data_IF_543656696704
#
_entry.id   IF_543656696704
#
_cell.length_a   1.000
_cell.length_b   1.000
_cell.length_c   1.000
_cell.angle_alpha   90.00
_cell.angle_beta   90.00
_cell.angle_gamma   90.00
#
_symmetry.space_group_name_H-M   'P 1'
#
loop_
_entity.id
_entity.type
_entity.pdbx_description
1 polymer ?
#
# COMPACT_ATOMS: atom_id res chain seq x y z
N UNK A 1 36.67 -1.62 12.05
CA UNK A 1 37.00 -0.79 11.08
C UNK A 1 37.95 -0.48 10.95
N UNK A 2 39.03 -0.09 10.10
CA UNK A 2 40.38 0.36 10.09
C UNK A 2 39.94 1.74 9.06
N UNK A 3 41.29 2.56 9.77
CA UNK A 3 41.40 4.11 9.18
C UNK A 3 41.97 3.62 7.90
N UNK A 4 41.47 4.54 6.46
CA UNK A 4 41.84 4.61 5.31
C UNK A 4 43.23 5.49 5.52
N UNK A 5 43.89 6.00 6.40
CA UNK A 5 45.09 6.92 6.64
C UNK A 5 46.10 6.40 6.94
N UNK A 6 46.03 5.61 8.24
CA UNK A 6 46.65 4.94 8.99
C UNK A 6 46.70 3.74 9.26
N UNK A 7 46.03 2.71 9.37
CA UNK A 7 45.66 1.32 8.91
C UNK A 7 45.32 0.89 10.67
N UNK A 8 45.30 1.81 11.96
CA UNK A 8 44.72 1.48 13.10
C UNK A 8 43.45 1.67 13.27
N UNK A 9 42.90 0.07 13.95
CA UNK A 9 41.79 -0.45 14.08
C UNK A 9 40.85 0.34 15.06
N UNK A 10 39.53 0.91 14.36
CA UNK A 10 38.92 1.82 14.85
C UNK A 10 37.66 1.54 15.60
N UNK A 11 36.75 1.32 16.88
CA UNK A 11 35.76 1.30 17.15
C UNK A 11 34.14 2.04 15.97
N UNK A 12 33.32 1.29 15.96
CA UNK A 12 32.49 1.78 15.26
C UNK A 12 31.47 3.23 15.48
N UNK A 13 32.02 3.25 16.58
CA UNK A 13 31.22 4.72 17.18
C UNK A 13 32.75 5.74 17.66
N UNK A 14 33.78 5.75 17.12
CA UNK A 14 34.60 6.79 17.28
C UNK A 14 34.71 7.49 15.55
N UNK A 15 34.31 9.14 15.86
CA UNK A 15 34.07 10.01 14.87
C UNK A 15 35.82 10.50 14.15
N UNK A 16 36.31 10.18 15.01
CA UNK A 16 37.97 10.67 14.55
C UNK A 16 38.79 9.39 14.72
N UNK A 17 39.86 9.41 14.21
CA UNK A 17 41.02 8.51 14.38
C UNK A 17 42.11 8.85 15.52
N UNK A 18 41.74 7.66 16.88
CA UNK A 18 42.62 8.45 17.97
C UNK A 18 44.27 8.71 17.20
N UNK A 19 44.69 8.04 16.51
CA UNK A 19 46.12 7.78 15.77
C UNK A 19 46.84 9.02 15.08
N UNK A 20 46.02 9.75 13.95
CA UNK A 20 46.15 10.47 12.83
C UNK A 20 44.78 11.35 13.15
N UNK A 21 43.95 11.50 13.32
CA UNK A 21 43.22 12.71 14.08
C UNK A 21 42.46 12.93 12.48
N UNK A 22 42.01 12.21 11.67
CA UNK A 22 41.50 12.11 10.56
C UNK A 22 40.18 11.90 11.03
N UNK A 23 39.10 12.14 10.43
CA UNK A 23 37.74 12.08 11.16
C UNK A 23 37.34 10.59 10.16
N UNK A 24 36.86 9.51 10.89
CA UNK A 24 36.44 8.62 10.33
C UNK A 24 35.54 8.85 8.81
N UNK A 25 35.79 8.82 8.01
CA UNK A 25 34.77 8.87 6.83
C UNK A 25 33.83 8.03 7.78
N UNK A 26 32.60 8.99 7.85
CA UNK A 26 31.45 8.60 7.70
C UNK A 26 31.13 8.20 6.43
N UNK A 27 31.18 7.24 5.52
CA UNK A 27 30.40 7.14 4.35
C UNK A 27 28.95 7.46 5.08
N UNK A 28 28.09 8.50 4.90
CA UNK A 28 26.89 8.62 5.07
C UNK A 28 26.45 7.61 4.33
N UNK A 29 25.57 6.04 5.17
CA UNK A 29 25.07 5.39 4.70
C UNK A 29 23.92 6.01 3.60
N UNK A 30 24.38 5.82 2.53
CA UNK A 30 23.35 6.73 1.64
C UNK A 30 21.68 5.69 1.83
N UNK A 31 21.44 6.43 2.09
CA UNK A 31 19.69 5.65 2.35
C UNK A 31 19.76 4.60 0.96
N UNK A 32 19.69 3.44 1.62
CA UNK A 32 19.82 2.23 1.10
C UNK A 32 18.27 2.42 0.39
N UNK A 33 18.07 3.08 -0.78
CA UNK A 33 16.89 3.50 -0.73
C UNK A 33 16.22 2.20 -1.53
N UNK A 34 15.58 1.56 -0.12
CA UNK A 34 14.78 0.34 0.05
C UNK A 34 13.89 -0.30 -0.71
N UNK A 35 14.44 -1.00 -1.41
CA UNK A 35 13.68 -2.18 -2.48
C UNK A 35 12.26 -1.95 -2.55
N UNK A 36 12.06 -1.69 -1.57
CA UNK A 36 10.61 -1.83 -0.75
C UNK A 36 9.85 -0.08 -1.47
N UNK A 37 10.51 0.69 -1.34
CA UNK A 37 9.66 1.98 -1.40
C UNK A 37 9.54 2.74 -2.48
N UNK A 38 9.87 2.02 -3.90
CA UNK A 38 9.15 2.08 -5.11
C UNK A 38 8.04 1.58 -5.32
N UNK A 39 8.07 0.00 -4.51
CA UNK A 39 6.83 -0.84 -4.99
C UNK A 39 6.10 -0.33 -4.35
N UNK A 40 6.05 0.19 -2.79
CA UNK A 40 4.84 0.99 -2.12
C UNK A 40 4.27 1.65 -2.93
N UNK A 41 4.97 2.86 -3.63
CA UNK A 41 4.36 4.19 -4.29
C UNK A 41 3.63 2.99 -5.58
N UNK A 42 4.16 2.26 -6.52
CA UNK A 42 3.19 1.78 -7.60
C UNK A 42 2.21 1.52 -6.52
N UNK A 43 2.01 0.29 -6.03
CA UNK A 43 1.11 0.05 -5.09
C UNK A 43 0.22 0.68 -5.14
N UNK A 44 0.13 1.83 -4.19
CA UNK A 44 -0.20 2.37 -3.75
C UNK A 44 -1.11 3.87 -4.89
N UNK A 45 -0.35 3.78 -6.15
CA UNK A 45 -1.05 4.19 -7.63
C UNK A 45 -1.72 3.02 -7.95
N UNK A 46 -1.46 1.53 -7.73
CA UNK A 46 -2.59 1.06 -8.57
C UNK A 46 -3.71 0.86 -7.66
N UNK A 47 -3.92 0.79 -6.74
CA UNK A 47 -4.97 1.24 -5.06
C UNK A 47 -6.05 2.27 -5.65
N UNK A 48 -5.20 2.96 -6.08
CA UNK A 48 -5.92 4.53 -6.26
C UNK A 48 -6.73 3.81 -8.13
N UNK A 49 -6.03 4.08 -8.78
CA UNK A 49 -6.57 3.69 -9.69
C UNK A 49 -7.60 2.44 -10.31
N UNK A 50 -7.60 1.65 -9.48
CA UNK A 50 -8.76 0.04 -9.47
C UNK A 50 -9.43 0.45 -8.61
N UNK A 51 -9.70 1.19 -7.51
CA UNK A 51 -10.76 2.27 -6.83
C UNK A 51 -11.52 3.00 -7.35
N UNK A 52 -10.61 3.99 -7.80
CA UNK A 52 -11.27 5.38 -8.86
C UNK A 52 -12.05 4.40 -10.16
N UNK A 53 -11.29 3.32 -10.59
CA UNK A 53 -12.16 2.78 -12.03
C UNK A 53 -13.44 1.80 -11.31
N UNK A 54 -12.94 1.23 -9.98
CA UNK A 54 -14.60 0.58 -9.60
C UNK A 54 -15.43 1.79 -9.06
N UNK A 55 -15.47 2.88 -8.90
CA UNK A 55 -16.51 3.76 -8.61
C UNK A 55 -17.06 4.10 -9.90
N UNK A 56 -16.94 3.58 -10.71
CA UNK A 56 -18.11 4.20 -12.04
C UNK A 56 -18.86 3.14 -11.89
N UNK A 57 -19.10 1.56 -12.55
CA UNK A 57 -19.71 0.74 -12.51
C UNK A 57 -20.54 0.51 -11.27
N UNK A 58 -20.10 0.94 -9.60
CA UNK A 58 -20.94 0.99 -8.54
C UNK A 58 -21.66 2.28 -9.14
N UNK A 59 -20.70 3.50 -9.34
CA UNK A 59 -22.02 4.60 -9.50
C UNK A 59 -22.99 4.21 -10.33
N UNK A 60 -22.74 3.45 -11.38
CA UNK A 60 -23.98 3.19 -13.02
C UNK A 60 -25.28 2.29 -11.79
N UNK A 61 -24.56 1.18 -11.26
CA UNK A 61 -25.27 0.28 -10.69
C UNK A 61 -26.39 1.33 -9.55
N UNK A 62 -26.10 1.49 -8.97
CA UNK A 62 -26.88 2.63 -7.91
C UNK A 62 -27.54 3.53 -8.59
N UNK A 63 -27.09 3.77 -9.76
CA UNK A 63 -28.66 4.85 -10.04
C UNK A 63 -29.61 3.96 -11.15
N UNK A 64 -28.88 3.31 -11.57
CA UNK A 64 -29.52 2.13 -12.76
C UNK A 64 -30.61 1.51 -11.69
N UNK A 65 -30.49 1.37 -10.33
CA UNK A 65 -31.30 1.10 -9.56
C UNK A 65 -32.61 2.21 -9.02
N UNK A 66 -31.76 3.24 -8.35
CA UNK A 66 -33.00 4.35 -8.22
C UNK A 66 -33.70 4.79 -9.07
N UNK A 67 -33.14 4.75 -10.32
CA UNK A 67 -34.20 5.53 -11.26
C UNK A 67 -34.53 4.96 -12.64
N UNK A 68 -34.12 3.45 -12.89
CA UNK A 68 -34.55 3.22 -13.79
C UNK A 68 -35.44 1.45 -13.75
N UNK A 69 -35.46 0.60 -12.42
CA UNK A 69 -35.88 -0.81 -12.64
C UNK A 69 -37.40 -0.27 -12.27
N UNK A 70 -37.74 0.77 -11.12
CA UNK A 70 -39.28 0.44 -11.13
C UNK A 70 -40.34 0.34 -12.37
N UNK A 71 -39.64 0.88 -13.51
CA UNK A 71 -40.55 0.65 -14.66
C UNK A 71 -40.73 -0.74 -15.58
N UNK A 72 -39.42 -1.48 -15.27
CA UNK A 72 -39.25 -2.59 -16.15
C UNK A 72 -39.33 -3.67 -15.76
N UNK A 73 -39.47 -4.12 -14.90
CA UNK A 73 -39.07 -5.25 -14.37
C UNK A 73 -40.13 -5.75 -13.30
N UNK A 74 -41.12 -6.11 -13.45
CA UNK A 74 -42.08 -7.44 -11.60
C UNK A 74 -41.02 -8.09 -11.46
N UNK A 75 -39.57 -7.64 -10.34
CA UNK A 75 -39.02 -8.73 -10.00
C UNK A 75 -39.10 -8.46 -8.81
N UNK A 76 -39.18 -9.77 -8.29
CA UNK A 76 -39.17 -9.52 -6.54
C UNK A 76 -38.23 -8.27 -6.05
N UNK A 77 -39.17 -8.26 -4.58
CA UNK A 77 -38.55 -7.26 -3.50
C UNK A 77 -37.33 -7.57 -3.66
N UNK A 78 -36.84 -9.36 -3.01
CA UNK A 78 -35.32 -9.33 -2.27
C UNK A 78 -34.28 -9.03 -3.06
N UNK A 79 -34.62 -9.24 -4.87
CA UNK A 79 -33.71 -9.02 -5.72
C UNK A 79 -32.96 -7.23 -5.61
N UNK A 80 -33.75 -6.58 -5.41
CA UNK A 80 -33.71 -4.98 -5.75
C UNK A 80 -32.88 -4.48 -4.40
N UNK A 81 -33.36 -5.62 -2.86
CA UNK A 81 -32.41 -5.25 -1.51
C UNK A 81 -30.97 -6.01 -1.77
N UNK A 82 -31.23 -7.12 -2.24
CA UNK A 82 -29.60 -7.73 -2.67
C UNK A 82 -28.81 -6.94 -3.90
N UNK A 83 -29.32 -6.42 -4.58
CA UNK A 83 -28.60 -5.84 -5.59
C UNK A 83 -28.32 -4.55 -5.01
N UNK A 84 -28.70 -3.59 -4.50
CA UNK A 84 -28.89 -2.41 -3.58
C UNK A 84 -27.50 -2.73 -2.77
N UNK A 85 -27.51 -4.07 -2.05
CA UNK A 85 -26.49 -4.48 -0.97
C UNK A 85 -24.94 -4.31 -1.62
N UNK A 86 -25.17 -5.55 -2.61
CA UNK A 86 -24.03 -5.42 -3.40
C UNK A 86 -23.35 -3.68 -3.67
N UNK A 87 -24.38 -2.96 -4.79
CA UNK A 87 -23.79 -1.69 -4.64
C UNK A 87 -23.24 -0.80 -3.69
N UNK A 88 -24.40 -0.76 -2.51
CA UNK A 88 -23.57 -0.43 -1.37
C UNK A 88 -22.01 -0.80 -0.82
N UNK A 89 -21.86 -2.01 -1.13
CA UNK A 89 -20.74 -3.33 -0.82
C UNK A 89 -19.34 -2.66 -1.78
N UNK A 90 -19.56 -2.40 -3.12
CA UNK A 90 -18.93 -2.38 -4.16
C UNK A 90 -18.44 -0.68 -3.65
N UNK A 91 -19.35 0.23 -3.38
CA UNK A 91 -18.81 1.80 -2.85
C UNK A 91 -17.92 1.66 -1.70
N UNK A 92 -18.80 0.86 -0.85
CA UNK A 92 -17.68 0.66 -0.11
C UNK A 92 -15.90 0.51 0.47
N UNK A 93 -15.99 -0.29 -0.76
CA UNK A 93 -14.89 -1.05 -1.41
C UNK A 93 -13.71 -0.13 -1.76
N UNK A 94 -14.37 0.44 -2.79
CA UNK A 94 -13.83 1.23 -2.99
C UNK A 94 -13.12 2.63 -2.79
N UNK A 95 -14.39 3.01 -1.48
CA UNK A 95 -13.58 4.52 -0.48
C UNK A 95 -12.79 3.59 0.57
N UNK A 96 -12.67 2.53 0.86
CA UNK A 96 -11.72 2.08 1.74
C UNK A 96 -10.01 1.35 0.71
N UNK A 97 -10.41 0.88 -0.54
CA UNK A 97 -8.93 1.50 -1.68
C UNK A 97 -8.50 2.35 -1.62
N UNK A 98 -9.45 3.72 -2.08
CA UNK A 98 -8.71 5.05 -1.88
C UNK A 98 -8.02 5.51 -0.87
N UNK A 99 -8.55 5.45 0.32
CA UNK A 99 -8.11 5.37 1.97
C UNK A 99 -6.72 4.59 1.79
N UNK A 100 -6.65 3.24 1.75
CA UNK A 100 -5.30 2.26 1.72
C UNK A 100 -4.49 2.79 0.80
N UNK A 101 -4.97 3.40 -0.67
CA UNK A 101 -3.79 3.86 -1.58
C UNK A 101 -3.02 5.37 -1.06
N UNK A 102 -4.03 5.93 -0.64
CA UNK A 102 -3.30 7.13 -0.33
C UNK A 102 -2.74 6.75 1.29
N UNK A 103 -2.91 6.11 2.02
CA UNK A 103 -2.33 6.16 3.25
C UNK A 103 -0.98 5.46 3.14
N UNK A 104 -0.55 4.41 1.66
CA UNK A 104 0.29 3.78 1.49
C UNK A 104 1.29 4.88 0.89
N UNK A 105 1.12 6.00 -0.15
CA UNK A 105 1.88 7.36 -0.63
C UNK A 105 2.50 7.94 0.51
N UNK A 106 1.72 8.04 1.22
CA UNK A 106 1.91 8.43 2.61
C UNK A 106 3.06 7.79 3.99
N UNK A 107 2.96 6.73 3.26
CA UNK A 107 3.71 5.40 4.31
C UNK A 107 3.31 5.70 5.43
N UNK A 108 1.86 5.49 5.60
CA UNK A 108 1.08 5.43 7.27
C UNK A 108 1.32 4.13 7.76
N UNK A 109 1.56 3.50 9.37
CA UNK A 109 1.29 2.92 9.93
C UNK A 109 0.50 1.92 9.62
N UNK A 110 -0.71 2.77 9.66
CA UNK A 110 -1.86 1.73 9.46
C UNK A 110 -2.51 0.92 8.48
N UNK A 111 -1.74 2.18 7.09
CA UNK A 111 -2.04 1.90 6.01
C UNK A 111 -1.49 -0.24 5.34
N UNK A 112 -0.76 -0.14 6.05
CA UNK A 112 0.28 -1.80 5.35
C UNK A 112 -1.00 -2.47 5.84
N UNK A 113 -1.29 -2.16 7.43
CA UNK A 113 -2.41 -3.48 7.96
C UNK A 113 -3.67 -3.38 6.97
N UNK A 114 -4.48 -2.45 7.14
CA UNK A 114 -5.59 -1.66 5.59
C UNK A 114 -5.35 -2.81 4.26
N UNK A 115 -3.98 -2.02 4.05
CA UNK A 115 -3.69 -3.09 2.62
C UNK A 115 -3.83 -4.60 2.42
N UNK A 116 -3.26 -5.16 3.37
CA UNK A 116 -3.38 -6.73 3.70
C UNK A 116 -4.58 -7.04 4.02
N UNK A 117 -5.49 -6.55 4.83
CA UNK A 117 -6.87 -7.26 4.75
C UNK A 117 -7.50 -6.81 3.49
N UNK A 118 -7.59 -5.74 2.83
CA UNK A 118 -7.89 -5.23 1.18
C UNK A 118 -7.18 -6.23 0.47
N UNK A 119 -5.88 -6.51 0.29
CA UNK A 119 -5.86 -7.38 -0.45
C UNK A 119 -6.19 -9.10 -0.50
N UNK A 120 -6.59 -9.34 0.47
CA UNK A 120 -7.29 -10.62 0.98
C UNK A 120 -8.28 -10.59 0.24
N UNK A 121 -9.13 -9.44 0.59
CA UNK A 121 -10.55 -9.22 0.27
C UNK A 121 -10.60 -9.49 -1.77
N UNK A 122 -9.66 -8.57 -1.65
CA UNK A 122 -9.66 -8.89 -3.48
C UNK A 122 -9.43 -9.69 -4.59
N UNK A 123 -8.56 -10.92 -3.55
CA UNK A 123 -8.27 -12.09 -4.04
C UNK A 123 -9.51 -12.88 -4.99
N UNK A 124 -10.86 -12.45 -4.20
CA UNK A 124 -12.15 -12.86 -4.93
C UNK A 124 -12.78 -12.32 -5.77
N UNK A 125 -12.23 -11.49 -6.27
CA UNK A 125 -12.69 -10.11 -7.72
C UNK A 125 -11.73 -10.97 -8.60
N UNK A 126 -11.97 -11.76 -9.69
CA UNK A 126 -11.11 -12.24 -10.68
C UNK A 126 -11.64 -11.41 -11.48
N UNK A 127 -10.83 -10.98 -12.91
CA UNK A 127 -8.91 -11.48 -12.85
C UNK A 127 -8.43 -9.95 -12.04
N UNK A 128 -8.75 -8.80 -12.45
CA UNK A 128 -7.94 -7.96 -11.83
C UNK A 128 -7.10 -7.79 -10.24
N UNK A 129 -8.55 -7.84 -9.47
CA UNK A 129 -8.93 -7.86 -8.17
C UNK A 129 -7.66 -9.25 -7.50
N UNK A 130 -7.54 -10.34 -7.89
CA UNK A 130 -6.66 -11.16 -7.47
C UNK A 130 -5.34 -11.28 -7.93
N UNK A 131 -5.07 -10.41 -8.79
CA UNK A 131 -3.69 -10.29 -8.99
C UNK A 131 -3.30 -8.70 -8.88
N UNK A 132 -3.61 -7.86 -8.42
CA UNK A 132 -3.71 -6.83 -7.36
C UNK A 132 -3.52 -7.73 -5.91
N UNK A 133 -4.04 -8.14 -5.20
CA UNK A 133 -4.22 -9.05 -3.98
C UNK A 133 -2.89 -9.75 -4.08
N UNK A 134 -2.39 -10.70 -4.95
CA UNK A 134 -1.39 -11.58 -5.13
C UNK A 134 -0.18 -10.45 -5.00
N UNK A 135 -0.47 -9.74 -5.45
CA UNK A 135 1.01 -8.29 -5.92
C UNK A 135 1.16 -8.02 -4.50
N UNK A 136 -0.02 -7.30 -3.95
CA UNK A 136 0.06 -6.33 -2.16
C UNK A 136 0.46 -7.48 -1.24
N UNK A 137 -0.44 -8.81 -1.01
CA UNK A 137 0.45 -9.54 -0.48
C UNK A 137 2.39 -10.38 -0.30
N UNK A 138 2.37 -10.47 -1.67
CA UNK A 138 3.90 -10.30 -2.23
C UNK A 138 4.98 -9.59 -1.86
N UNK A 139 4.44 -8.13 -1.31
CA UNK A 139 4.96 -7.32 -1.41
C UNK A 139 5.11 -7.10 0.07
N UNK A 140 4.13 -6.96 1.17
CA UNK A 140 3.66 -6.44 2.41
C UNK A 140 3.96 -7.59 3.28
N UNK A 141 3.95 -8.51 2.64
CA UNK A 141 3.55 -10.04 4.12
C UNK A 141 5.03 -10.50 4.50
N UNK A 142 6.26 -10.10 3.52
CA UNK A 142 7.70 -10.50 4.00
C UNK A 142 8.02 -9.34 5.48
N UNK A 143 8.67 -9.86 6.21
CA UNK A 143 8.99 -10.00 7.37
C UNK A 143 10.41 -8.55 7.07
N UNK A 144 11.04 -8.55 6.18
CA UNK A 144 12.16 -7.30 5.91
C UNK A 144 11.25 -6.41 5.48
N UNK A 145 10.49 -6.37 4.80
CA UNK A 145 9.48 -5.54 4.29
C UNK A 145 8.52 -4.63 5.47
N UNK A 146 8.60 -5.25 6.46
CA UNK A 146 7.76 -4.56 7.61
C UNK A 146 9.02 -3.70 8.01
N UNK A 147 10.06 -3.69 8.56
CA UNK A 147 11.30 -3.15 9.22
C UNK A 147 11.41 -1.80 8.30
N UNK A 148 11.15 -2.14 6.93
CA UNK A 148 11.65 -0.91 6.03
C UNK A 148 10.44 0.02 5.49
N UNK A 149 9.24 -0.62 6.02
CA UNK A 149 8.39 0.27 5.74
C UNK A 149 8.21 0.97 7.51
N UNK A 150 8.31 0.66 8.43
CA UNK A 150 8.62 1.36 9.91
C UNK A 150 9.55 2.18 9.75
N UNK A 151 10.74 2.34 8.85
CA UNK A 151 11.31 2.77 8.61
C UNK A 151 11.10 4.72 8.11
N UNK A 152 10.54 3.97 7.32
CA UNK A 152 10.10 4.97 6.11
C UNK A 152 8.70 5.92 6.48
N UNK A 153 8.38 5.45 7.37
CA UNK A 153 7.05 5.72 8.13
C UNK A 153 7.66 6.87 9.12
N UNK A 154 8.93 6.28 9.68
CA UNK A 154 9.28 7.36 11.40
C UNK A 154 9.77 8.35 10.61
N UNK A 155 10.17 8.98 8.88
CA UNK A 155 10.67 10.02 8.48
C UNK A 155 9.94 10.54 7.52
N UNK A 156 8.42 10.27 7.13
CA UNK A 156 7.28 11.22 6.83
C UNK A 156 7.13 11.89 8.08
#
# INVERSE_FOLDING_TARGET
>A
MYCDSCGVQMQNYQRYCPACGKAAGFVPLMPVRGRIAGHLRLLGIFWLAVSALSIIPAFVLLTFFRHGVYEIAEMPSFVHDLLAFIGMLLLGSAVLGIITGWGLLEHQPWARMLAIVMGCFSLIHMPFGTALGIYTLWILLPARSEEEYRQLARVA
#
